data_IF_773680646240
#
_entry.id   IF_773680646240
#
_cell.length_a   1.000
_cell.length_b   1.000
_cell.length_c   1.000
_cell.angle_alpha   90.00
_cell.angle_beta   90.00
_cell.angle_gamma   90.00
#
_symmetry.space_group_name_H-M   'P 1'
#
loop_
_entity.id
_entity.type
_entity.pdbx_description
1 polymer ?
#
# COMPACT_ATOMS: atom_id res chain seq x y z
N UNK A 1 -39.21 41.61 -24.08
CA UNK A 1 -37.60 40.88 -23.68
C UNK A 1 -36.50 40.85 -22.60
N UNK A 2 -37.02 39.75 -21.60
CA UNK A 2 -36.61 39.85 -20.24
C UNK A 2 -36.20 38.41 -19.50
N UNK A 3 -36.17 37.70 -20.85
CA UNK A 3 -36.50 35.95 -19.65
C UNK A 3 -35.09 35.17 -20.19
N UNK A 4 -34.25 35.88 -20.30
CA UNK A 4 -33.01 34.56 -20.85
C UNK A 4 -31.85 34.66 -19.88
N UNK A 5 -31.49 35.93 -18.96
CA UNK A 5 -30.92 35.98 -17.80
C UNK A 5 -30.64 35.14 -16.15
N UNK A 6 -31.65 34.32 -16.02
CA UNK A 6 -32.06 33.40 -14.80
C UNK A 6 -31.37 32.36 -15.07
N UNK A 7 -31.11 31.53 -16.31
CA UNK A 7 -30.63 30.46 -16.78
C UNK A 7 -29.10 30.13 -16.34
N UNK A 8 -28.23 31.57 -16.52
CA UNK A 8 -26.83 30.88 -16.52
C UNK A 8 -26.67 31.07 -15.17
N UNK A 9 -27.05 31.85 -14.15
CA UNK A 9 -26.68 31.65 -13.02
C UNK A 9 -26.75 29.61 -11.68
N UNK A 10 -27.57 29.58 -12.34
CA UNK A 10 -27.61 27.72 -12.01
C UNK A 10 -26.63 26.81 -12.18
N UNK A 11 -26.17 27.08 -13.45
CA UNK A 11 -25.05 26.21 -13.87
C UNK A 11 -23.76 26.30 -13.46
N UNK A 12 -23.30 27.56 -12.48
CA UNK A 12 -22.22 27.82 -11.60
C UNK A 12 -22.52 27.06 -10.63
N UNK A 13 -23.53 26.89 -9.82
CA UNK A 13 -23.42 26.58 -8.47
C UNK A 13 -23.58 24.73 -8.31
N UNK A 14 -23.72 24.27 -9.64
CA UNK A 14 -23.73 22.97 -9.56
C UNK A 14 -22.25 22.04 -9.54
N UNK A 15 -21.27 22.79 -9.81
CA UNK A 15 -19.79 22.50 -9.82
C UNK A 15 -19.35 22.40 -8.40
N UNK A 16 -19.81 23.13 -7.72
CA UNK A 16 -18.67 23.10 -6.22
C UNK A 16 -19.50 22.52 -5.26
N UNK A 17 -20.18 20.90 -5.60
CA UNK A 17 -20.55 19.79 -4.54
C UNK A 17 -19.60 18.58 -5.14
N UNK A 18 -19.27 18.16 -4.29
CA UNK A 18 -18.66 16.79 -4.39
C UNK A 18 -17.07 16.59 -5.20
N UNK A 19 -16.22 17.30 -4.85
CA UNK A 19 -14.89 16.73 -4.75
C UNK A 19 -14.92 15.80 -3.11
N UNK A 20 -15.68 15.32 -3.05
CA UNK A 20 -15.63 14.32 -1.86
C UNK A 20 -14.05 13.57 -1.61
N UNK A 21 -13.26 13.68 -1.08
CA UNK A 21 -11.95 13.24 -1.01
C UNK A 21 -12.28 11.76 -0.82
N UNK A 22 -12.38 11.51 -2.10
CA UNK A 22 -12.00 9.86 -2.26
C UNK A 22 -10.96 9.26 -1.62
N UNK A 23 -11.40 8.67 -0.27
CA UNK A 23 -10.57 8.76 0.41
C UNK A 23 -9.31 8.10 0.27
N UNK A 24 -8.21 8.46 0.33
CA UNK A 24 -6.73 8.41 -0.47
C UNK A 24 -6.42 7.15 0.24
N UNK A 25 -6.44 5.82 -0.53
CA UNK A 25 -5.89 4.70 0.39
C UNK A 25 -4.77 5.05 0.41
N UNK A 26 -4.48 4.74 1.93
CA UNK A 26 -3.10 5.02 2.75
C UNK A 26 -2.35 3.90 1.74
N UNK A 27 -1.57 4.40 1.48
CA UNK A 27 -0.13 3.38 1.10
C UNK A 27 0.61 2.94 2.01
N UNK A 28 1.10 2.06 2.59
CA UNK A 28 2.07 1.78 3.70
C UNK A 28 3.62 0.80 3.24
N UNK A 29 4.61 1.12 3.84
CA UNK A 29 5.83 0.02 3.48
C UNK A 29 6.09 -0.01 4.96
N UNK A 30 6.18 -1.38 5.15
CA UNK A 30 6.42 -2.26 6.43
C UNK A 30 7.63 -2.70 5.86
N UNK A 31 8.86 -2.65 6.40
CA UNK A 31 10.51 -2.98 6.66
C UNK A 31 10.57 -4.29 7.31
N UNK A 32 10.63 -5.69 6.97
CA UNK A 32 11.31 -6.82 8.20
C UNK A 32 12.92 -6.86 7.67
N UNK A 33 13.45 -6.29 8.85
CA UNK A 33 15.05 -6.33 9.00
C UNK A 33 15.51 -7.57 9.83
N UNK A 34 15.83 -8.47 9.08
CA UNK A 34 16.96 -9.76 10.23
C UNK A 34 18.05 -9.81 9.78
N UNK A 35 19.00 -8.38 8.90
CA UNK A 35 20.34 -8.48 9.55
C UNK A 35 21.35 -8.46 10.48
N UNK A 36 20.77 -8.66 11.71
CA UNK A 36 21.34 -8.54 13.01
C UNK A 36 21.38 -10.03 13.68
N UNK A 37 20.47 -10.86 12.65
CA UNK A 37 20.67 -12.12 13.15
C UNK A 37 21.34 -13.40 13.14
N UNK A 38 21.64 -14.15 13.74
CA UNK A 38 22.51 -14.96 14.15
C UNK A 38 22.72 -16.05 13.34
N UNK A 39 21.51 -16.14 12.19
CA UNK A 39 21.44 -17.81 11.51
C UNK A 39 21.82 -17.58 10.35
N UNK A 40 22.67 -19.12 10.18
CA UNK A 40 23.37 -19.77 9.16
C UNK A 40 22.12 -19.37 7.95
N UNK A 41 21.62 -18.56 7.69
CA UNK A 41 21.24 -18.79 5.87
C UNK A 41 22.23 -18.78 4.92
N UNK A 42 22.03 -19.95 4.79
CA UNK A 42 22.40 -20.56 3.21
C UNK A 42 21.69 -19.44 1.90
N UNK A 43 20.80 -18.52 2.26
CA UNK A 43 20.20 -17.49 1.43
C UNK A 43 20.78 -16.10 0.68
N UNK A 44 21.74 -16.32 0.40
CA UNK A 44 23.27 -15.38 -0.64
C UNK A 44 22.89 -14.26 -0.60
N UNK A 45 23.43 -13.64 1.09
CA UNK A 45 23.41 -12.50 1.72
C UNK A 45 22.16 -11.53 2.17
N UNK A 46 20.67 -12.59 2.02
CA UNK A 46 19.33 -11.89 2.14
C UNK A 46 19.02 -11.62 3.81
N UNK A 47 18.91 -10.38 3.67
CA UNK A 47 18.52 -10.28 5.24
C UNK A 47 17.41 -9.10 5.34
N UNK A 48 16.72 -8.89 4.32
CA UNK A 48 15.77 -7.96 4.23
C UNK A 48 14.28 -8.04 3.37
N UNK A 49 13.09 -8.32 3.93
CA UNK A 49 12.31 -7.97 2.98
C UNK A 49 11.43 -6.66 3.31
N UNK A 50 11.00 -6.38 2.22
CA UNK A 50 9.82 -4.65 2.24
C UNK A 50 8.90 -5.37 1.67
N UNK A 51 7.51 -4.84 2.38
CA UNK A 51 5.90 -5.06 2.28
C UNK A 51 5.45 -3.54 1.68
N UNK A 52 5.39 -3.36 0.32
CA UNK A 52 4.41 -2.18 -0.51
C UNK A 52 2.99 -2.94 -0.06
N UNK A 53 2.17 -2.46 0.45
CA UNK A 53 0.68 -2.59 0.99
C UNK A 53 0.17 -1.62 1.19
N UNK A 54 -1.18 -1.40 0.42
CA UNK A 54 -2.25 -1.05 0.72
C UNK A 54 -3.65 -1.38 1.42
N UNK A 55 -4.69 -1.00 1.54
CA UNK A 55 -5.71 -1.75 2.30
C UNK A 55 -6.86 -0.48 2.45
N UNK A 56 -7.62 -1.20 2.43
CA UNK A 56 -9.39 -0.05 2.57
C UNK A 56 -9.81 -0.68 4.03
N UNK A 57 -9.74 -0.34 5.17
CA UNK A 57 -10.13 -0.57 6.24
C UNK A 57 -11.92 -0.76 5.90
N UNK A 58 -12.45 -2.06 6.31
CA UNK A 58 -14.04 -2.46 6.08
C UNK A 58 -14.22 -2.45 7.32
N UNK A 59 -13.64 -2.88 8.20
CA UNK A 59 -13.87 -3.40 9.23
C UNK A 59 -14.09 -2.13 10.31
N UNK A 60 -14.87 -2.79 12.14
CA UNK A 60 -14.57 -1.57 12.53
C UNK A 60 -13.82 -1.71 13.98
N UNK A 61 -12.68 -2.87 13.42
CA UNK A 61 -11.61 -3.22 14.55
C UNK A 61 -10.40 -2.57 14.36
N UNK A 62 -9.83 -1.40 13.21
CA UNK A 62 -8.97 -0.87 12.90
C UNK A 62 -7.79 -2.12 12.60
N UNK A 63 -8.59 -2.66 11.96
CA UNK A 63 -7.43 -3.92 11.40
C UNK A 63 -7.43 -3.48 9.84
N UNK A 64 -6.53 -4.14 8.82
CA UNK A 64 -6.37 -4.74 8.10
C UNK A 64 -6.03 -5.97 7.74
N UNK A 65 -6.80 -6.70 7.11
CA UNK A 65 -6.54 -8.03 6.81
C UNK A 65 -6.43 -8.75 4.80
N UNK A 66 -6.26 -10.02 5.15
CA UNK A 66 -5.75 -9.86 3.32
C UNK A 66 -7.08 -9.72 2.76
N UNK A 67 -8.26 -9.60 3.07
CA UNK A 67 -9.38 -9.87 2.16
C UNK A 67 -9.43 -8.05 1.59
N UNK A 68 -9.43 -7.17 2.58
CA UNK A 68 -8.99 -5.64 2.62
C UNK A 68 -8.28 -4.96 1.83
N UNK A 69 -6.99 -5.85 1.58
CA UNK A 69 -5.74 -5.80 0.64
C UNK A 69 -5.91 -4.94 -0.65
N UNK A 70 -5.90 -3.87 -1.04
CA UNK A 70 -5.52 -4.04 -2.30
C UNK A 70 -4.32 -3.83 -3.53
N UNK A 71 -3.42 -3.13 -2.60
CA UNK A 71 -1.91 -3.79 -3.30
C UNK A 71 -1.26 -4.45 -2.21
N UNK A 72 -0.42 -5.04 -2.38
CA UNK A 72 0.83 -5.62 -1.83
C UNK A 72 1.76 -6.41 -2.89
N UNK A 73 3.02 -5.90 -2.24
CA UNK A 73 4.60 -6.46 -3.17
C UNK A 73 5.31 -6.69 -2.19
N UNK A 74 5.69 -7.69 -2.37
CA UNK A 74 7.58 -8.28 -1.51
C UNK A 74 8.45 -8.02 -2.34
N UNK A 75 9.45 -7.45 -1.68
CA UNK A 75 10.81 -7.65 -2.62
C UNK A 75 11.77 -8.09 -1.23
N UNK A 76 12.94 -8.53 -1.67
CA UNK A 76 13.68 -9.38 -0.79
C UNK A 76 15.16 -8.51 -1.59
N UNK A 77 15.74 -8.15 -0.44
CA UNK A 77 16.80 -7.85 -0.64
C UNK A 77 18.19 -8.20 0.13
N UNK A 78 18.89 -8.46 -0.91
CA UNK A 78 20.20 -8.10 -0.36
C UNK A 78 21.09 -7.47 0.18
N UNK A 79 20.91 -6.64 1.35
CA UNK A 79 21.58 -5.63 2.26
C UNK A 79 23.21 -5.29 1.83
N UNK A 80 23.92 -6.59 1.82
CA UNK A 80 25.47 -6.06 1.32
C UNK A 80 25.39 -5.67 -0.36
N UNK A 81 24.82 -6.05 -1.23
CA UNK A 81 24.32 -5.19 -2.48
C UNK A 81 23.78 -4.02 -2.59
N UNK A 82 22.74 -4.08 -1.44
CA UNK A 82 21.67 -3.21 -1.32
C UNK A 82 20.37 -2.98 -2.44
N UNK A 83 20.59 -4.95 -3.18
CA UNK A 83 19.91 -4.85 -4.42
C UNK A 83 18.50 -5.62 -4.13
N UNK A 84 17.39 -5.22 -4.62
CA UNK A 84 16.48 -6.39 -4.63
C UNK A 84 16.47 -7.56 -5.41
N UNK A 85 16.66 -8.80 -5.24
CA UNK A 85 17.22 -9.85 -5.62
C UNK A 85 15.87 -10.84 -6.14
N UNK A 86 14.33 -10.30 -5.53
CA UNK A 86 13.51 -10.82 -5.78
C UNK A 86 12.33 -9.26 -5.38
N UNK A 87 10.95 -9.86 -6.05
CA UNK A 87 9.45 -9.61 -6.10
C UNK A 87 8.71 -10.30 -6.52
N UNK A 88 7.76 -10.14 -5.73
CA UNK A 88 6.51 -11.17 -5.32
C UNK A 88 5.11 -10.14 -5.88
N UNK A 89 4.59 -9.49 -6.48
CA UNK A 89 3.11 -9.02 -6.76
C UNK A 89 2.17 -10.06 -6.20
N UNK A 90 1.86 -9.79 -4.81
CA UNK A 90 1.01 -10.93 -4.41
C UNK A 90 -0.41 -10.13 -4.42
N UNK A 91 -0.60 -9.08 -4.13
CA UNK A 91 -2.09 -8.48 -4.36
C UNK A 91 -2.13 -7.41 -5.60
N UNK A 92 -2.84 -7.26 -6.56
CA UNK A 92 -3.04 -6.13 -7.36
C UNK A 92 -4.59 -5.83 -7.44
N UNK A 93 -4.72 -4.26 -7.13
CA UNK A 93 -6.50 -4.13 -7.24
C UNK A 93 -6.87 -5.13 -6.24
N UNK A 94 -6.91 -5.59 -5.26
CA UNK A 94 -7.51 -6.28 -4.41
C UNK A 94 -7.49 -7.70 -5.40
N UNK A 95 -7.00 -7.96 -6.50
CA UNK A 95 -6.88 -9.51 -6.71
C UNK A 95 -5.16 -9.80 -6.79
N UNK A 96 -5.51 -11.57 -5.68
CA UNK A 96 -4.16 -12.04 -5.53
C UNK A 96 -4.14 -12.87 -6.89
N UNK A 97 -2.87 -12.68 -7.04
CA UNK A 97 -1.75 -12.84 -8.13
C UNK A 97 -1.38 -14.14 -7.87
N UNK A 98 -0.97 -14.72 -8.89
CA UNK A 98 -0.04 -16.10 -9.12
C UNK A 98 1.01 -16.17 -8.66
N UNK A 99 2.26 -16.86 -8.33
CA UNK A 99 3.49 -17.24 -8.26
C UNK A 99 3.91 -18.15 -9.01
N UNK A 100 4.91 -18.10 -10.16
CA UNK A 100 5.58 -18.28 -10.86
C UNK A 100 4.36 -19.21 -11.42
N UNK A 101 3.31 -18.83 -12.21
CA UNK A 101 2.55 -19.25 -12.88
C UNK A 101 1.73 -20.27 -12.16
N UNK A 102 1.64 -20.55 -10.97
CA UNK A 102 0.68 -21.17 -10.28
C UNK A 102 -0.36 -20.27 -9.60
N UNK A 103 -1.71 -20.78 -9.81
CA UNK A 103 -2.65 -19.44 -9.17
C UNK A 103 -2.85 -19.82 -7.85
N UNK A 104 -2.83 -18.76 -7.19
CA UNK A 104 -3.28 -18.54 -6.17
C UNK A 104 -4.56 -17.89 -5.27
N UNK A 105 -4.86 -18.43 -4.40
CA UNK A 105 -6.30 -17.43 -4.22
C UNK A 105 -6.09 -16.64 -2.51
N UNK A 106 -6.78 -16.01 -2.20
CA UNK A 106 -6.95 -15.38 -0.80
C UNK A 106 -7.29 -15.83 0.27
N UNK A 107 -7.51 -16.92 0.42
CA UNK A 107 -6.83 -18.01 1.78
C UNK A 107 -5.81 -18.81 1.50
N UNK A 108 -4.67 -18.48 0.30
CA UNK A 108 -3.42 -18.86 -0.17
C UNK A 108 -2.52 -17.81 1.13
N UNK A 109 -3.03 -16.91 1.16
CA UNK A 109 -2.20 -15.60 1.90
C UNK A 109 -2.43 -15.52 3.14
N UNK A 110 -1.65 -15.12 3.92
CA UNK A 110 -2.50 -14.61 5.53
C UNK A 110 -1.91 -13.15 5.74
N UNK A 111 -2.52 -12.49 5.67
CA UNK A 111 -1.85 -10.78 6.25
C UNK A 111 -2.71 -10.37 7.00
N UNK A 112 -2.16 -9.66 8.17
CA UNK A 112 -2.55 -8.79 9.44
C UNK A 112 -2.05 -7.69 9.68
N UNK A 113 -2.41 -6.34 9.48
CA UNK A 113 -1.88 -5.23 10.23
C UNK A 113 -2.85 -4.32 11.29
N UNK A 114 -2.59 -4.10 12.50
CA UNK A 114 -3.04 -3.15 13.45
C UNK A 114 -2.65 -1.77 13.62
N UNK A 115 -4.10 -0.88 12.56
CA UNK A 115 -3.50 0.71 12.43
C UNK A 115 -3.49 1.24 13.28
N UNK A 116 -3.83 0.85 14.70
CA UNK A 116 -3.47 1.60 15.92
C UNK A 116 -2.06 1.45 16.24
N UNK A 117 -1.89 0.56 16.34
CA UNK A 117 -0.49 0.23 16.73
C UNK A 117 0.75 0.05 16.44
N UNK A 118 0.26 0.47 14.64
CA UNK A 118 1.52 0.20 13.88
C UNK A 118 2.20 -0.71 13.91
N UNK A 119 1.51 -2.24 13.89
CA UNK A 119 2.14 -3.42 14.00
C UNK A 119 1.27 -4.47 12.96
N UNK A 120 2.63 -4.92 12.48
CA UNK A 120 2.19 -6.34 11.34
C UNK A 120 2.19 -7.36 12.38
N UNK A 121 0.74 -7.93 12.57
CA UNK A 121 0.54 -8.87 13.75
C UNK A 121 0.81 -10.58 12.73
N UNK A 122 0.59 -10.84 11.55
CA UNK A 122 0.83 -11.75 11.02
C UNK A 122 0.93 -11.56 9.25
N UNK A 123 1.68 -12.56 8.83
CA UNK A 123 1.92 -12.43 7.48
C UNK A 123 2.41 -13.80 6.41
N UNK A 124 1.85 -14.05 5.53
CA UNK A 124 2.46 -15.33 4.98
C UNK A 124 1.82 -15.21 3.24
N UNK A 125 3.06 -14.85 2.60
CA UNK A 125 2.58 -14.70 0.59
C UNK A 125 2.06 -15.72 0.00
N UNK A 126 2.47 -17.30 0.74
CA UNK A 126 1.98 -18.08 0.04
C UNK A 126 1.74 -19.42 0.73
N UNK A 127 1.01 -20.25 0.48
CA UNK A 127 1.44 -21.42 0.97
C UNK A 127 2.34 -22.60 0.20
N UNK A 128 3.31 -23.24 0.71
CA UNK A 128 4.21 -24.33 0.52
C UNK A 128 3.71 -25.16 -0.93
N UNK A 129 2.17 -25.96 -0.66
CA UNK A 129 1.84 -26.65 -1.31
C UNK A 129 1.81 -26.01 -2.98
N UNK A 130 1.51 -24.47 -3.35
CA UNK A 130 1.18 -23.96 -3.99
C UNK A 130 2.63 -23.81 -4.98
N UNK A 131 3.81 -23.96 -4.19
CA UNK A 131 5.15 -23.68 -4.52
C UNK A 131 5.33 -25.20 -5.73
N UNK A 132 4.94 -26.01 -5.25
CA UNK A 132 5.05 -27.05 -6.23
C UNK A 132 4.60 -27.19 -7.35
N UNK A 133 3.75 -26.18 -7.79
CA UNK A 133 3.65 -26.52 -9.65
C UNK A 133 4.31 -24.85 -10.31
N UNK A 134 5.18 -24.27 -9.65
CA UNK A 134 5.58 -22.92 -10.14
C UNK A 134 6.80 -23.14 -10.86
N UNK A 135 6.97 -22.51 -11.77
CA UNK A 135 7.96 -22.44 -12.85
C UNK A 135 8.93 -20.83 -12.15
N UNK A 136 10.40 -21.40 -12.28
CA UNK A 136 11.53 -20.43 -12.02
C UNK A 136 11.60 -20.54 -10.28
N UNK A 137 12.65 -19.06 -10.14
CA UNK A 137 12.90 -18.77 -8.23
C UNK A 137 12.00 -18.15 -7.94
N UNK A 138 11.46 -18.63 -6.85
CA UNK A 138 10.31 -18.41 -5.89
C UNK A 138 10.00 -18.44 -4.33
N UNK A 139 9.97 -17.61 -3.46
CA UNK A 139 10.15 -17.49 -2.12
C UNK A 139 8.24 -17.58 -1.26
N UNK A 140 8.43 -18.18 -0.07
CA UNK A 140 7.99 -18.43 0.49
C UNK A 140 8.31 -17.38 2.36
N UNK A 141 7.79 -16.19 2.36
CA UNK A 141 8.06 -15.39 3.45
C UNK A 141 6.68 -15.48 4.63
N UNK A 142 6.54 -16.08 5.81
CA UNK A 142 5.75 -16.00 6.64
C UNK A 142 6.66 -15.99 8.19
N UNK A 143 5.57 -15.35 9.04
CA UNK A 143 5.65 -15.07 10.24
C UNK A 143 4.60 -14.84 10.99
N UNK A 144 4.82 -14.28 12.44
CA UNK A 144 4.36 -13.11 13.53
C UNK A 144 5.01 -12.10 13.75
N UNK A 145 4.29 -10.91 14.15
CA UNK A 145 4.53 -10.34 14.79
C UNK A 145 4.66 -9.95 16.49
N UNK A 146 4.89 -9.30 17.38
CA UNK A 146 4.91 -9.25 18.50
C UNK A 146 3.19 -10.47 19.10
N UNK A 147 3.67 -11.23 20.67
CA UNK A 147 4.76 -10.48 21.38
C UNK A 147 5.43 -11.82 20.97
N UNK A 148 5.23 -12.41 20.26
CA UNK A 148 6.59 -13.55 19.70
C UNK A 148 6.49 -13.93 18.73
N UNK A 149 7.86 -13.00 18.12
CA UNK A 149 8.30 -12.49 16.93
C UNK A 149 8.99 -13.45 16.13
N UNK A 150 8.69 -14.18 14.88
CA UNK A 150 8.93 -15.26 14.10
C UNK A 150 9.19 -14.58 12.95
N UNK A 151 10.13 -15.19 12.23
CA UNK A 151 10.31 -14.99 10.77
C UNK A 151 10.98 -16.46 9.85
N UNK A 152 10.48 -16.95 9.30
CA UNK A 152 10.42 -18.20 8.06
C UNK A 152 10.35 -17.33 6.64
N UNK A 153 11.62 -17.89 5.90
CA UNK A 153 11.61 -18.11 4.62
C UNK A 153 12.12 -18.76 3.87
N UNK A 154 11.38 -19.28 3.00
CA UNK A 154 12.26 -20.71 2.11
C UNK A 154 12.09 -20.17 0.68
N UNK A 155 13.44 -20.55 -0.05
CA UNK A 155 13.67 -20.91 -1.58
C UNK A 155 13.27 -21.86 -2.03
N UNK A 156 12.72 -21.42 -3.22
CA UNK A 156 11.67 -22.56 -3.86
C UNK A 156 12.45 -22.43 -5.45
N UNK A 157 12.78 -23.41 -5.75
CA UNK A 157 12.86 -23.68 -7.39
C UNK A 157 12.48 -24.63 -8.09
N UNK A 158 11.62 -24.25 -9.46
CA UNK A 158 10.63 -25.45 -9.65
C UNK A 158 9.72 -26.39 -8.92
N UNK A 159 8.92 -25.66 -8.15
CA UNK A 159 8.44 -26.21 -6.44
C UNK A 159 8.91 -27.18 -6.21
N UNK A 160 10.45 -27.40 -6.17
CA UNK A 160 11.30 -28.18 -4.60
C UNK A 160 11.73 -27.06 -3.96
N UNK A 161 11.76 -27.37 -2.18
CA UNK A 161 12.18 -26.44 -1.55
C UNK A 161 13.64 -26.77 -1.56
N UNK A 162 14.46 -25.52 -1.97
CA UNK A 162 16.39 -25.51 -2.42
C UNK A 162 16.77 -25.07 -1.04
N UNK A 163 15.74 -23.96 -0.16
CA UNK A 163 16.52 -23.78 1.05
C UNK A 163 15.69 -23.16 2.09
N UNK A 164 15.37 -22.91 3.22
CA UNK A 164 15.09 -22.77 3.96
C UNK A 164 15.61 -22.17 5.27
N UNK A 165 15.54 -21.07 5.86
CA UNK A 165 15.56 -20.59 7.43
C UNK A 165 14.30 -20.11 8.05
N UNK A 166 14.33 -20.53 9.29
CA UNK A 166 13.50 -20.42 10.66
C UNK A 166 14.50 -19.66 11.73
N UNK A 167 12.82 -18.21 12.03
CA UNK A 167 13.48 -18.24 13.26
C UNK A 167 13.22 -17.53 14.51
N UNK A 168 13.07 -18.37 15.35
CA UNK A 168 12.02 -17.99 16.71
C UNK A 168 12.88 -17.15 17.69
N UNK A 169 12.75 -16.05 17.39
CA UNK A 169 13.29 -14.94 18.59
C UNK A 169 13.71 -13.78 17.23
N UNK A 170 13.73 -14.00 16.25
CA UNK A 170 14.43 -12.61 15.33
C UNK A 170 13.70 -11.45 16.00
N UNK A 171 15.40 -10.78 16.02
CA UNK A 171 14.76 -9.34 15.88
C UNK A 171 14.53 -8.42 14.67
N UNK A 172 13.13 -9.27 14.66
CA UNK A 172 12.69 -8.23 13.38
C UNK A 172 11.92 -7.10 13.51
N UNK A 173 13.04 -6.05 13.32
CA UNK A 173 13.10 -4.46 13.82
C UNK A 173 11.99 -4.33 12.38
N UNK A 174 10.55 -3.83 12.64
CA UNK A 174 9.51 -3.42 11.95
C UNK A 174 9.90 -1.87 11.96
N UNK A 175 9.63 -1.28 10.76
CA UNK A 175 9.29 -0.25 10.60
C UNK A 175 8.11 0.30 9.75
N UNK A 176 7.00 0.98 9.63
CA UNK A 176 6.12 1.38 8.99
C UNK A 176 5.73 3.03 8.63
N UNK A 177 5.62 2.99 7.14
CA UNK A 177 5.41 4.36 6.83
C UNK A 177 4.05 4.58 6.17
N UNK A 178 3.30 5.22 6.80
CA UNK A 178 2.15 5.94 6.49
C UNK A 178 2.51 7.26 5.67
N UNK A 179 2.06 7.52 4.20
CA UNK A 179 1.67 8.77 4.19
C UNK A 179 0.15 9.56 4.44
N UNK A 180 1.03 10.68 4.81
CA UNK A 180 -0.45 11.47 5.23
C UNK A 180 -0.94 12.03 4.30
N UNK A 181 -2.20 11.96 4.42
CA UNK A 181 -3.62 12.50 3.53
C UNK A 181 -2.36 13.58 3.15
N UNK A 182 -2.25 14.12 1.88
CA UNK A 182 -2.24 15.32 1.37
C UNK A 182 -2.93 16.46 2.39
N UNK A 183 -2.10 17.22 3.29
CA UNK A 183 -1.90 18.38 3.74
C UNK A 183 -3.63 19.39 3.09
N UNK A 184 -4.49 19.73 4.25
CA UNK A 184 -5.67 20.13 3.57
C UNK A 184 -5.00 21.46 3.15
N UNK A 185 -4.19 21.91 3.25
CA UNK A 185 -3.56 22.92 2.24
C UNK A 185 -3.72 22.92 1.07
N UNK A 186 -3.71 21.83 0.64
CA UNK A 186 -3.82 21.48 -0.82
C UNK A 186 -5.17 22.15 -1.16
N UNK A 187 -6.33 21.65 0.19
CA UNK A 187 -7.86 22.34 -0.37
C UNK A 187 -7.94 23.81 -0.12
N UNK A 188 -7.31 24.42 0.87
CA UNK A 188 -6.96 25.89 1.23
C UNK A 188 -6.47 26.60 0.15
N UNK A 189 -5.29 26.22 -0.09
CA UNK A 189 -4.51 26.22 -1.72
C UNK A 189 -5.29 26.75 -3.13
N UNK A 190 -6.01 25.76 -3.11
CA UNK A 190 -7.13 25.25 -4.45
C UNK A 190 -8.95 26.62 -4.15
N UNK A 191 -8.75 26.58 -2.68
CA UNK A 191 -9.98 27.52 -2.23
C UNK A 191 -9.21 29.03 -2.64
N UNK A 192 -8.32 29.12 -2.21
CA UNK A 192 -7.63 30.62 -2.17
C UNK A 192 -7.23 30.91 -3.87
N UNK A 193 -7.22 30.31 -4.65
CA UNK A 193 -7.01 30.72 -6.06
C UNK A 193 -8.17 30.70 -6.40
N UNK A 194 -9.43 29.77 -6.28
CA UNK A 194 -10.84 29.70 -6.38
C UNK A 194 -11.01 31.64 -6.19
N UNK A 195 -10.98 31.78 -4.93
CA UNK A 195 -11.39 33.16 -4.29
C UNK A 195 -10.74 34.36 -4.64
N UNK A 196 -9.24 34.43 -5.67
CA UNK A 196 -8.70 34.95 -6.01
C UNK A 196 -9.11 35.74 -7.73
N UNK A 197 -9.72 34.38 -8.12
CA UNK A 197 -10.05 34.45 -9.50
C UNK A 197 -11.72 34.90 -9.91
N UNK A 198 -12.24 34.76 -8.31
CA UNK A 198 -13.86 35.40 -8.63
C UNK A 198 -13.76 36.56 -8.25
N UNK A 199 -12.56 37.38 -7.26
CA UNK A 199 -12.20 38.96 -7.25
C UNK A 199 -11.58 39.48 -8.59
N UNK A 200 -10.63 38.84 -9.16
CA UNK A 200 -10.80 39.36 -10.39
C UNK A 200 -11.67 39.51 -11.62
N UNK A 201 -12.44 38.70 -12.04
CA UNK A 201 -14.02 38.35 -12.54
C UNK A 201 -14.80 40.38 -11.96
N UNK A 202 -15.03 40.40 -10.31
CA UNK A 202 -16.00 40.87 -10.05
C UNK A 202 -15.24 42.35 -10.58
N UNK A 203 -13.89 42.85 -10.35
CA UNK A 203 -13.10 44.16 -10.82
C UNK A 203 -13.26 44.49 -12.31
N UNK A 204 -13.76 43.78 -13.35
CA UNK A 204 -13.78 43.69 -14.45
C UNK A 204 -15.60 43.89 -14.98
N UNK A 205 -16.33 43.79 -14.46
CA UNK A 205 -17.80 44.03 -14.13
C UNK A 205 -18.08 45.21 -13.98
N UNK A 206 -17.27 45.31 -12.98
CA UNK A 206 -17.13 47.23 -12.46
C UNK A 206 -16.99 48.38 -13.20
N UNK A 207 -15.71 47.94 -13.74
CA UNK A 207 -15.52 49.31 -15.00
C UNK A 207 -16.03 49.14 -15.96
N UNK A 208 -16.73 48.45 -16.52
CA UNK A 208 -17.82 47.83 -17.51
C UNK A 208 -19.07 49.15 -17.30
N UNK A 209 -19.61 49.83 -15.66
CA UNK A 209 -20.55 50.59 -15.58
C UNK A 209 -20.47 51.79 -15.06
N UNK A 210 -18.73 52.09 -15.47
CA UNK A 210 -18.50 53.70 -15.26
C UNK A 210 -18.40 54.61 -16.93
N UNK A 211 -18.32 53.51 -17.77
CA UNK A 211 -18.33 53.76 -19.85
C UNK A 211 -19.37 54.19 -19.95
N UNK A 212 -20.65 54.21 -19.59
CA UNK A 212 -22.01 54.48 -20.32
C UNK A 212 -22.47 56.19 -19.16
#
# INVERSE_FOLDING_TARGET
MSRVRVVFLALIGLFALAISPTAAMAGFTTTLDWSASTFPLDLENIDRAVFEWSGVDGNSDDRIDQTELQDWVLKIIDSSASTVVFTDIIVDNGVVQPIGGVGRLVSNIDFRFNILDDILESWDNDIPLLQSGSSGTTFNLYGRGPPSPSLDISKWLGGNRIDAAFDFGATVTQSTVRPAPEPGTLAIFGLGLAGLGLMRRRRKAAWRRHAL
#
